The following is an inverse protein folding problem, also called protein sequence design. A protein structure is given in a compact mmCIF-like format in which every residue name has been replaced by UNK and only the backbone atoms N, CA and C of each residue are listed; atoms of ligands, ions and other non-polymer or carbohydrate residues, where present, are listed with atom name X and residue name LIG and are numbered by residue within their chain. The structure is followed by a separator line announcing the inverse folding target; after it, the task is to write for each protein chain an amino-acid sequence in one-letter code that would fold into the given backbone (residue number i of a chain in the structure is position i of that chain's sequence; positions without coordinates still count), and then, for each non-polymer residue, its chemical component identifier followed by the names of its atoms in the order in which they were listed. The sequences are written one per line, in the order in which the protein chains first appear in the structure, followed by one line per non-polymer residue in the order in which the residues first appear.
data_IF_756101310336
#
_entry.id   IF_756101310336
#
_cell.length_a   1.000
_cell.length_b   1.000
_cell.length_c   1.000
_cell.angle_alpha   90.00
_cell.angle_beta   90.00
_cell.angle_gamma   90.00
#
_symmetry.space_group_name_H-M   'P 1'
#
loop_
_entity.id
_entity.type
_entity.pdbx_description
1 polymer ?
#
# COMPACT_ATOMS: atom_id res chain seq x y z
N UNK A 1 4.34 -6.27 31.00
CA UNK A 1 3.12 -7.40 30.05
C UNK A 1 2.59 -5.98 29.14
N UNK A 2 2.63 -4.95 29.64
CA UNK A 2 1.71 -3.84 28.92
C UNK A 2 2.50 -3.68 27.26
N UNK A 3 3.79 -3.66 27.73
CA UNK A 3 4.49 -3.47 26.46
C UNK A 3 5.10 -4.29 25.52
N UNK A 4 4.59 -5.52 26.11
CA UNK A 4 4.39 -7.08 25.21
C UNK A 4 3.31 -6.79 24.57
N UNK A 5 1.96 -6.71 24.72
CA UNK A 5 0.94 -6.74 24.35
C UNK A 5 0.87 -5.32 23.26
N UNK A 6 0.88 -4.17 23.73
CA UNK A 6 1.49 -3.47 22.89
C UNK A 6 2.24 -3.77 21.18
N UNK A 7 3.21 -4.57 21.78
CA UNK A 7 4.52 -4.77 21.37
C UNK A 7 3.14 -5.84 19.91
N UNK A 8 2.85 -6.75 20.64
CA UNK A 8 2.22 -7.81 19.62
C UNK A 8 0.87 -7.36 18.98
N UNK A 9 0.15 -6.49 20.23
CA UNK A 9 -1.25 -5.50 18.94
C UNK A 9 -0.42 -4.98 18.11
N UNK A 10 0.80 -3.79 18.36
CA UNK A 10 1.23 -3.48 17.00
C UNK A 10 1.48 -4.37 16.27
N UNK A 11 1.96 -5.28 16.24
CA UNK A 11 2.83 -6.55 15.26
C UNK A 11 1.48 -6.87 14.45
N UNK A 12 0.42 -7.19 15.09
CA UNK A 12 -0.49 -7.79 14.34
C UNK A 12 -0.89 -7.23 13.43
N UNK A 13 -1.12 -5.63 14.17
CA UNK A 13 -2.21 -3.98 13.57
C UNK A 13 -1.02 -3.43 11.94
N UNK A 14 0.31 -4.11 12.26
CA UNK A 14 0.98 -3.60 11.02
C UNK A 14 1.08 -4.95 10.35
N UNK A 15 1.27 -6.42 10.23
CA UNK A 15 1.11 -7.97 9.90
C UNK A 15 0.02 -7.64 8.95
N UNK A 16 -1.44 -6.88 9.17
CA UNK A 16 -2.19 -7.10 8.40
C UNK A 16 -2.36 -5.41 7.29
N UNK A 17 -1.36 -5.11 6.73
CA UNK A 17 -1.29 -4.29 5.20
C UNK A 17 -1.53 -4.71 4.35
N UNK A 18 -1.68 -4.02 3.73
CA UNK A 18 -2.50 -4.85 2.17
C UNK A 18 -1.13 -4.22 1.25
N UNK A 19 -0.38 -3.26 1.89
CA UNK A 19 0.89 -3.05 1.13
C UNK A 19 2.11 -3.51 1.50
N UNK A 20 2.05 -4.43 3.25
CA UNK A 20 2.77 -4.77 3.60
C UNK A 20 2.75 -6.39 3.03
N UNK A 21 1.61 -6.63 2.93
CA UNK A 21 1.44 -7.86 2.46
C UNK A 21 1.74 -8.60 0.63
N UNK A 22 1.70 -7.47 0.11
CA UNK A 22 2.06 -7.11 -1.26
C UNK A 22 3.61 -7.03 -1.68
N UNK A 23 4.44 -6.40 -0.44
CA UNK A 23 6.20 -6.14 -0.59
C UNK A 23 6.41 -7.64 -0.04
N UNK A 24 6.02 -8.16 1.45
CA UNK A 24 6.49 -9.41 1.58
C UNK A 24 6.32 -10.60 0.91
N UNK A 25 5.30 -10.69 -0.17
CA UNK A 25 5.14 -11.43 -0.73
C UNK A 25 5.95 -11.67 -2.46
N UNK A 26 6.59 -10.09 -2.47
CA UNK A 26 7.43 -10.58 -3.82
C UNK A 26 8.95 -10.00 -2.88
N UNK A 27 9.36 -10.08 -2.00
CA UNK A 27 10.42 -10.22 -1.25
C UNK A 27 10.50 -11.96 -1.00
N UNK A 28 9.18 -12.51 -1.36
CA UNK A 28 9.38 -14.23 -0.92
C UNK A 28 9.70 -14.74 -2.00
N UNK A 29 8.56 -14.48 -3.42
CA UNK A 29 9.06 -14.41 -4.61
C UNK A 29 10.18 -14.07 -5.15
N UNK A 30 11.61 -13.54 -4.68
CA UNK A 30 12.02 -12.71 -5.11
C UNK A 30 13.27 -13.52 -4.54
N UNK A 31 13.51 -13.63 -3.22
CA UNK A 31 14.47 -14.89 -2.44
C UNK A 31 14.26 -16.19 -2.56
N UNK A 32 12.87 -16.65 -3.90
CA UNK A 32 13.10 -17.87 -3.71
C UNK A 32 12.68 -18.52 -2.51
N UNK A 33 12.01 -18.21 -1.65
CA UNK A 33 11.45 -18.40 -0.06
C UNK A 33 10.33 -19.70 0.12
N UNK A 34 10.64 -20.83 -0.90
CA UNK A 34 9.63 -21.86 -1.45
C UNK A 34 9.32 -21.83 -2.62
N UNK A 35 7.86 -22.06 -2.99
CA UNK A 35 7.15 -22.49 -3.97
C UNK A 35 6.71 -20.52 -5.06
N UNK A 36 7.65 -20.62 -6.26
CA UNK A 36 6.74 -19.22 -6.33
C UNK A 36 5.74 -19.11 -7.01
N UNK A 37 4.85 -20.12 -7.25
CA UNK A 37 3.49 -20.22 -7.51
C UNK A 37 2.57 -19.62 -5.82
N UNK A 38 3.16 -20.35 -4.91
CA UNK A 38 2.37 -19.82 -3.64
C UNK A 38 2.67 -18.26 -3.42
N UNK A 39 3.97 -17.76 -3.73
CA UNK A 39 4.21 -16.25 -3.18
C UNK A 39 3.07 -15.45 -3.93
N UNK A 40 3.67 -15.87 -5.44
CA UNK A 40 2.31 -15.17 -6.69
C UNK A 40 0.76 -15.07 -5.99
N UNK A 41 0.57 -16.23 -5.85
CA UNK A 41 -0.77 -16.54 -5.08
C UNK A 41 -1.03 -15.50 -3.90
N UNK A 42 -0.35 -15.71 -2.37
CA UNK A 42 0.06 -14.55 -1.52
C UNK A 42 -0.15 -13.09 -1.88
N UNK A 43 0.94 -12.56 -3.37
CA UNK A 43 0.49 -11.79 -4.07
C UNK A 43 -0.69 -11.36 -4.79
N UNK A 44 -1.54 -11.84 -4.86
CA UNK A 44 -2.55 -11.68 -5.64
C UNK A 44 -3.88 -11.47 -4.43
N UNK A 45 -3.34 -12.30 -3.54
CA UNK A 45 -4.55 -12.47 -2.27
C UNK A 45 -4.30 -11.23 -1.32
N UNK A 46 -2.92 -10.34 -1.29
CA UNK A 46 -2.29 -9.01 -0.40
C UNK A 46 -3.76 -8.21 -0.34
N UNK A 47 -5.04 -7.86 -0.80
CA UNK A 47 -5.52 -7.08 -0.62
C UNK A 47 -6.78 -7.53 0.30
N UNK A 48 -7.07 -8.98 0.90
CA UNK A 48 -7.56 -9.87 1.83
C UNK A 48 -6.75 -9.28 3.42
N UNK A 49 -5.98 -8.78 2.96
CA UNK A 49 -5.21 -8.39 4.92
C UNK A 49 -6.35 -6.92 5.31
N UNK A 50 -6.88 -6.30 4.28
CA UNK A 50 -7.46 -5.41 4.61
C UNK A 50 -8.97 -5.60 5.66
N UNK A 51 -9.13 -6.89 5.95
CA UNK A 51 -9.92 -7.00 6.96
C UNK A 51 -9.95 -6.52 8.32
N UNK A 52 -8.85 -5.75 9.09
CA UNK A 52 -8.24 -5.35 10.03
C UNK A 52 -9.73 -3.96 10.18
N UNK A 53 -9.21 -3.03 9.09
CA UNK A 53 -9.68 -2.21 8.66
C UNK A 53 -11.22 -1.75 8.33
N UNK A 54 -12.02 -3.50 8.02
CA UNK A 54 -13.22 -3.33 8.27
C UNK A 54 -13.77 -3.54 9.23
N UNK A 55 -13.35 -3.84 10.26
CA UNK A 55 -13.52 -4.03 11.53
C UNK A 55 -13.23 -2.76 12.45
N UNK A 56 -12.01 -1.85 12.60
CA UNK A 56 -12.08 -0.81 12.65
C UNK A 56 -13.15 0.24 12.19
N UNK A 57 -13.08 0.36 10.89
CA UNK A 57 -14.66 0.89 10.36
C UNK A 57 -16.05 0.75 10.92
N UNK A 58 -15.84 -1.09 11.32
CA UNK A 58 -17.70 -1.44 12.06
C UNK A 58 -17.83 -0.55 13.51
N UNK A 59 -16.61 -1.08 14.03
CA UNK A 59 -16.11 -0.29 15.77
C UNK A 59 -16.86 1.34 16.17
N UNK A 60 -16.24 1.69 14.69
CA UNK A 60 -16.63 3.28 14.86
C UNK A 60 -18.11 3.82 14.00
N UNK A 61 -18.57 2.92 13.27
CA UNK A 61 -20.01 2.55 12.66
C UNK A 61 -20.98 2.48 14.17
N UNK A 62 -20.39 1.49 15.13
CA UNK A 62 -21.06 0.91 16.28
C UNK A 62 -20.97 2.24 16.98
N UNK A 63 -20.16 3.23 17.48
CA UNK A 63 -19.96 4.00 18.33
C UNK A 63 -20.96 4.65 18.74
N UNK A 64 -21.60 4.56 20.15
CA UNK A 64 -22.71 5.31 20.57
C UNK A 64 -22.51 6.26 20.90
N UNK A 65 -21.46 7.16 21.25
CA UNK A 65 -21.30 8.43 21.30
C UNK A 65 -21.09 9.56 20.12
N UNK A 66 -21.46 8.64 19.02
CA UNK A 66 -21.31 9.38 17.62
C UNK A 66 -22.03 10.93 17.36
N UNK A 67 -23.18 11.11 18.70
CA UNK A 67 -23.78 12.28 18.37
C UNK A 67 -23.46 13.30 18.99
N UNK A 68 -22.68 13.01 20.20
CA UNK A 68 -22.02 14.37 21.25
C UNK A 68 -20.90 14.72 20.72
N UNK A 69 -20.33 14.65 19.95
CA UNK A 69 -18.75 15.73 19.70
C UNK A 69 -19.25 16.16 18.06
N UNK A 70 -19.03 17.12 17.99
CA UNK A 70 -18.86 17.98 16.42
C UNK A 70 -17.73 18.66 16.47
N UNK A 71 -17.52 18.65 15.18
CA UNK A 71 -16.10 19.92 14.78
C UNK A 71 -16.58 21.07 15.04
N UNK A 72 -18.05 21.39 14.74
CA UNK A 72 -18.28 22.64 15.00
C UNK A 72 -18.57 23.28 16.40
N UNK A 73 -18.36 21.99 17.38
CA UNK A 73 -18.44 22.63 18.54
C UNK A 73 -16.89 22.73 19.16
N UNK A 74 -15.62 22.09 18.66
CA UNK A 74 -14.51 22.51 18.26
C UNK A 74 -13.66 23.99 17.92
N UNK A 75 -14.35 24.59 17.26
CA UNK A 75 -13.87 25.18 16.10
C UNK A 75 -14.96 26.29 16.14
N UNK A 76 -16.10 26.39 16.45
CA UNK A 76 -17.23 27.01 16.36
C UNK A 76 -17.71 27.42 15.16
N UNK A 77 -18.93 27.59 14.73
CA UNK A 77 -19.66 28.38 13.48
C UNK A 77 -18.92 29.57 13.11
N UNK A 78 -18.08 30.09 13.69
CA UNK A 78 -17.15 31.43 13.06
C UNK A 78 -15.55 31.67 12.63
N UNK A 79 -15.29 30.25 12.84
CA UNK A 79 -14.29 29.87 12.30
C UNK A 79 -13.78 30.18 10.61
N UNK A 80 -12.91 30.71 10.10
CA UNK A 80 -12.67 31.16 8.84
C UNK A 80 -12.34 29.94 8.11
N UNK A 81 -11.86 28.91 9.19
CA UNK A 81 -11.84 27.64 8.33
C UNK A 81 -13.36 26.83 7.88
N UNK A 82 -14.18 26.72 8.42
CA UNK A 82 -15.53 26.45 8.45
C UNK A 82 -16.01 27.43 7.16
N UNK A 83 -15.85 28.73 7.28
CA UNK A 83 -16.51 29.49 6.17
C UNK A 83 -15.70 29.39 4.77
N UNK A 84 -14.16 29.44 5.04
CA UNK A 84 -13.57 28.54 3.53
C UNK A 84 -13.45 26.99 2.85
N UNK A 85 -14.30 26.62 3.69
CA UNK A 85 -14.22 24.73 3.65
C UNK A 85 -16.00 24.65 2.82
N UNK A 86 -17.18 26.72 3.12
CA UNK A 86 -18.41 26.50 2.64
C UNK A 86 -18.42 27.21 1.39
N UNK A 87 -17.72 28.15 1.10
CA UNK A 87 -17.42 28.71 -0.19
C UNK A 87 -16.41 28.39 -1.00
N UNK A 88 -15.30 27.74 -0.40
CA UNK A 88 -14.59 27.23 -1.84
C UNK A 88 -14.43 25.57 -1.79
N UNK A 89 -15.19 25.13 -2.14
CA UNK A 89 -15.75 23.69 -2.10
C UNK A 89 -14.61 22.55 -2.85
N UNK A 90 -14.32 23.06 -3.80
CA UNK A 90 -13.28 22.22 -4.92
C UNK A 90 -11.84 22.37 -4.05
N UNK A 91 -11.35 23.94 -3.64
CA UNK A 91 -10.32 23.75 -2.89
C UNK A 91 -10.17 23.22 -1.64
N UNK A 92 -11.14 22.79 -0.77
CA UNK A 92 -10.91 22.24 0.43
C UNK A 92 -10.93 20.50 0.30
N UNK A 93 -11.71 20.20 -1.32
CA UNK A 93 -11.32 19.29 -1.23
C UNK A 93 -9.67 18.73 -1.62
N UNK A 94 -9.19 19.20 -2.68
CA UNK A 94 -7.83 19.59 -3.58
C UNK A 94 -6.76 19.56 -2.15
N UNK A 95 -6.99 20.35 -1.02
CA UNK A 95 -6.33 20.25 0.16
C UNK A 95 -6.42 18.99 1.08
N UNK A 96 -7.58 19.07 0.78
CA UNK A 96 -7.81 17.37 1.87
C UNK A 96 -7.09 16.72 1.65
N UNK A 97 -6.93 16.03 -0.10
CA UNK A 97 -6.43 15.06 -0.93
C UNK A 97 -5.17 15.09 -0.40
N UNK A 98 -4.80 16.37 -0.65
CA UNK A 98 -2.76 16.74 -0.18
C UNK A 98 -2.64 16.46 0.60
N UNK A 99 -3.13 16.71 1.98
CA UNK A 99 -2.67 16.63 3.41
C UNK A 99 -2.64 14.97 3.35
N UNK A 100 -3.78 14.61 3.29
CA UNK A 100 -4.02 12.87 3.33
C UNK A 100 -2.94 12.34 2.91
N UNK A 101 -2.97 12.45 1.30
CA UNK A 101 -1.82 11.85 0.40
C UNK A 101 -0.39 12.15 1.28
N UNK A 102 0.18 13.33 1.95
CA UNK A 102 1.15 13.27 2.05
C UNK A 102 1.74 12.50 3.70
N UNK A 103 0.50 13.27 4.79
CA UNK A 103 0.57 12.21 6.01
C UNK A 103 0.44 10.67 5.75
N UNK A 104 -0.04 10.07 4.60
CA UNK A 104 0.12 8.55 4.28
C UNK A 104 1.40 8.42 3.73
N UNK A 105 2.36 9.19 2.78
CA UNK A 105 3.57 8.93 1.95
C UNK A 105 4.83 9.10 3.16
N UNK A 106 4.48 9.84 4.07
CA UNK A 106 5.46 9.96 4.91
C UNK A 106 5.34 9.11 6.44
N UNK A 107 3.68 8.97 6.83
CA UNK A 107 3.80 7.84 7.87
C UNK A 107 3.33 6.38 7.76
N UNK A 108 2.85 6.52 6.47
CA UNK A 108 2.52 4.96 6.01
C UNK A 108 1.75 4.09 6.99
N UNK A 109 0.79 4.55 7.50
CA UNK A 109 -0.61 4.43 8.67
C UNK A 109 -1.71 4.55 8.05
N UNK A 110 -2.04 3.85 6.58
CA UNK A 110 -3.40 3.65 5.60
C UNK A 110 -4.60 3.79 6.60
N UNK A 111 -4.57 2.81 7.91
CA UNK A 111 -5.32 2.15 8.16
C UNK A 111 -6.20 3.80 9.50
N UNK A 112 -4.88 3.88 9.74
CA UNK A 112 -5.31 5.30 10.73
C UNK A 112 -5.74 6.45 10.53
N UNK A 113 -5.16 6.90 8.87
CA UNK A 113 -5.76 7.47 8.10
C UNK A 113 -7.48 7.59 7.84
N UNK A 114 -7.83 6.02 6.87
CA UNK A 114 -8.82 6.11 6.53
C UNK A 114 -9.43 6.02 8.23
N UNK A 115 -9.38 5.17 9.13
CA UNK A 115 -10.28 5.00 10.43
C UNK A 115 -10.33 6.91 10.85
N UNK A 116 -9.58 7.97 10.72
CA UNK A 116 -9.76 9.23 10.93
C UNK A 116 -10.70 9.96 10.17
N UNK A 117 -10.47 9.63 8.75
CA UNK A 117 -11.12 10.28 8.21
C UNK A 117 -13.10 9.41 8.33
N UNK A 118 -13.21 8.53 8.74
CA UNK A 118 -14.24 7.53 9.26
C UNK A 118 -14.80 8.47 10.48
N UNK A 119 -14.17 8.55 11.52
CA UNK A 119 -14.58 8.82 12.80
C UNK A 119 -15.04 10.41 12.48
N UNK A 120 -14.12 11.56 11.24
CA UNK A 120 -14.88 12.72 11.19
C UNK A 120 -15.98 12.73 10.65
N UNK A 121 -16.13 11.89 9.40
CA UNK A 121 -17.31 11.83 8.48
C UNK A 121 -18.88 11.60 9.90
N UNK A 122 -18.55 10.74 10.60
CA UNK A 122 -19.81 10.49 12.24
C UNK A 122 -19.85 11.43 12.61
N UNK A 123 -19.05 12.52 12.06
CA UNK A 123 -19.28 13.52 12.99
C UNK A 123 -20.13 14.62 12.61
N UNK A 124 -20.10 15.34 11.50
CA UNK A 124 -20.69 16.11 10.81
C UNK A 124 -21.16 16.41 9.23
N UNK A 125 -22.30 17.17 9.02
CA UNK A 125 -22.45 16.95 7.62
C UNK A 125 -21.61 17.73 6.55
N UNK A 126 -20.96 18.58 6.76
CA UNK A 126 -19.99 19.31 5.03
C UNK A 126 -18.97 18.15 4.35
N UNK A 127 -18.43 16.63 5.27
CA UNK A 127 -17.61 16.28 5.04
C UNK A 127 -17.67 15.29 4.64
N UNK A 128 -18.61 14.86 3.47
CA UNK A 128 -18.65 13.40 2.47
C UNK A 128 -17.32 13.65 1.36
N UNK A 129 -17.30 14.97 0.78
CA UNK A 129 -16.74 15.40 -0.35
C UNK A 129 -15.74 15.12 0.28
N UNK A 130 -15.15 15.93 1.36
CA UNK A 130 -13.67 15.70 2.62
C UNK A 130 -12.92 14.61 2.48
N UNK A 131 -14.29 13.85 2.93
CA UNK A 131 -13.83 12.28 3.40
C UNK A 131 -13.38 11.32 1.89
N UNK A 132 -14.31 11.35 1.05
CA UNK A 132 -14.15 11.45 0.08
C UNK A 132 -12.71 11.31 -0.63
N UNK A 133 -12.45 12.98 -0.59
CA UNK A 133 -11.48 13.31 -1.50
C UNK A 133 -10.02 12.83 -0.48
N UNK A 134 -10.03 12.73 0.77
CA UNK A 134 -8.95 12.24 1.71
C UNK A 134 -8.75 10.31 1.61
N UNK A 135 -9.55 9.86 1.25
CA UNK A 135 -9.30 8.31 1.16
C UNK A 135 -8.68 8.11 -0.43
N UNK A 136 -9.17 8.66 -1.52
CA UNK A 136 -8.46 8.91 -2.21
C UNK A 136 -6.79 9.40 -2.19
N UNK A 137 -6.79 10.66 -2.03
CA UNK A 137 -5.62 10.68 -1.04
C UNK A 137 -4.48 9.71 -0.98
N UNK A 138 -4.96 8.97 0.29
CA UNK A 138 -4.40 8.06 1.14
C UNK A 138 -4.27 6.90 -0.15
N UNK A 139 -4.96 6.29 -0.85
CA UNK A 139 -5.29 5.48 -1.82
C UNK A 139 -4.21 5.53 -3.07
N UNK A 140 -4.32 6.89 -3.36
CA UNK A 140 -3.27 7.48 -4.33
C UNK A 140 -1.70 7.54 -4.22
N UNK A 141 -1.34 7.61 -2.65
CA UNK A 141 -0.42 7.54 -2.05
C UNK A 141 0.81 6.46 -2.13
N UNK A 142 -0.66 5.62 -1.69
CA UNK A 142 -0.14 3.99 -2.22
C UNK A 142 0.28 3.68 -3.15
N UNK A 143 -0.29 3.94 -4.06
CA UNK A 143 -0.47 3.81 -5.65
C UNK A 143 1.27 4.38 -6.07
N UNK A 144 1.53 5.63 -5.65
CA UNK A 144 2.56 6.33 -5.98
C UNK A 144 3.77 5.79 -5.29
N UNK A 145 3.50 5.14 -3.90
CA UNK A 145 4.51 4.54 -3.27
C UNK A 145 5.20 3.11 -3.77
N UNK A 146 4.11 2.20 -4.44
CA UNK A 146 3.92 1.14 -5.31
C UNK A 146 4.95 1.35 -6.56
N UNK A 147 4.60 2.12 -7.10
CA UNK A 147 5.19 2.61 -8.19
C UNK A 147 6.98 3.42 -8.11
N UNK A 148 6.90 4.00 -7.09
CA UNK A 148 8.24 4.73 -6.79
C UNK A 148 9.00 3.23 -6.53
N UNK A 149 8.68 1.64 -5.96
CA UNK A 149 9.42 0.81 -5.38
C UNK A 149 9.70 0.25 -6.88
N UNK A 150 8.71 0.26 -7.74
CA UNK A 150 8.53 -0.43 -8.82
C UNK A 150 10.16 -0.19 -9.91
N UNK A 151 10.59 1.05 -9.69
CA UNK A 151 11.29 2.09 -10.67
C UNK A 151 12.81 1.46 -9.89
N UNK A 152 12.74 1.08 -8.51
CA UNK A 152 13.95 0.91 -7.85
C UNK A 152 14.84 -0.81 -8.26
N UNK A 153 14.10 -1.41 -8.48
CA UNK A 153 13.97 -2.95 -8.81
C UNK A 153 14.78 -3.02 -10.49
N UNK A 154 15.98 -3.65 -10.50
CA UNK A 154 16.31 -3.83 -12.06
C UNK A 154 16.52 -5.28 -12.40
N UNK A 155 15.54 -6.12 -11.77
CA UNK A 155 14.88 -8.01 -12.24
C UNK A 155 13.95 -8.02 -12.31
N UNK A 156 13.84 -9.53 -13.08
CA UNK A 156 12.62 -10.37 -13.61
C UNK A 156 11.66 -9.83 -12.79
N UNK A 157 11.58 -9.33 -11.64
CA UNK A 157 10.63 -9.35 -10.40
C UNK A 157 9.94 -7.71 -10.88
N UNK A 158 10.88 -7.19 -11.63
CA UNK A 158 10.57 -5.50 -11.78
C UNK A 158 9.44 -5.77 -12.71
N UNK A 159 9.04 -6.06 -13.88
CA UNK A 159 8.22 -6.46 -14.42
C UNK A 159 6.67 -6.60 -14.15
N UNK A 160 6.93 -7.62 -13.23
CA UNK A 160 5.88 -8.15 -12.04
C UNK A 160 5.47 -6.85 -11.39
N UNK A 161 6.09 -6.06 -11.46
CA UNK A 161 5.75 -4.91 -10.49
C UNK A 161 5.16 -3.71 -11.34
N UNK A 162 5.59 -3.58 -12.39
CA UNK A 162 5.19 -2.90 -13.40
C UNK A 162 3.46 -3.33 -13.65
N UNK A 163 3.60 -4.34 -13.76
CA UNK A 163 2.06 -4.50 -14.11
C UNK A 163 1.07 -4.87 -13.12
N UNK A 164 1.67 -4.43 -11.44
CA UNK A 164 0.85 -4.95 -10.35
C UNK A 164 0.52 -3.15 -10.21
N UNK A 165 1.20 -2.10 -10.46
CA UNK A 165 1.16 -1.05 -10.28
C UNK A 165 0.34 -0.20 -11.14
N UNK A 166 0.25 -0.83 -12.53
CA UNK A 166 -0.15 -0.24 -13.79
C UNK A 166 -2.27 -0.31 -13.08
N UNK A 167 -2.39 -2.51 -12.64
CA UNK A 167 -3.41 -2.73 -12.31
C UNK A 167 -3.89 -1.32 -11.05
N UNK A 168 -3.36 -1.36 -10.24
CA UNK A 168 -3.30 -0.46 -8.54
C UNK A 168 -3.38 0.61 -9.30
N UNK A 169 -2.85 1.48 -9.98
CA UNK A 169 -3.62 2.98 -10.96
C UNK A 169 -4.72 2.54 -11.47
N UNK A 170 -4.77 1.88 -12.29
CA UNK A 170 -6.20 2.03 -12.91
C UNK A 170 -7.24 1.22 -12.18
N UNK A 171 -7.30 0.76 -11.15
CA UNK A 171 -8.31 0.29 -9.82
C UNK A 171 -8.48 1.45 -9.39
N UNK A 172 -7.73 2.49 -8.99
CA UNK A 172 -7.59 3.95 -8.15
C UNK A 172 -8.71 4.83 -9.53
N UNK A 173 -8.07 4.91 -10.15
CA UNK A 173 -8.67 5.69 -11.29
C UNK A 173 -10.01 5.32 -11.50
N UNK A 174 -10.05 4.01 -11.76
CA UNK A 174 -11.94 3.20 -11.75
C UNK A 174 -12.48 4.00 -10.51
N UNK A 175 -12.07 3.71 -9.44
CA UNK A 175 -12.65 3.87 -7.49
C UNK A 175 -13.07 5.08 -8.07
N UNK A 176 -12.10 6.31 -8.42
CA UNK A 176 -12.46 7.34 -8.18
C UNK A 176 -13.36 8.18 -9.18
N UNK A 177 -13.44 8.14 -9.96
CA UNK A 177 -14.52 8.29 -11.05
C UNK A 177 -15.61 7.62 -11.05
N UNK A 178 -15.90 6.60 -10.20
CA UNK A 178 -17.17 5.98 -9.98
C UNK A 178 -17.67 6.79 -8.59
N UNK A 179 -16.90 6.72 -8.20
CA UNK A 179 -17.03 7.47 -6.61
C UNK A 179 -17.18 9.00 -6.41
N UNK A 180 -16.79 9.62 -7.13
CA UNK A 180 -17.18 11.01 -8.01
C UNK A 180 -18.61 11.09 -8.35
N UNK A 181 -18.64 10.12 -9.40
CA UNK A 181 -20.04 10.49 -10.03
C UNK A 181 -21.17 9.77 -8.87
N UNK A 182 -20.85 8.58 -8.16
CA UNK A 182 -21.95 8.00 -7.06
C UNK A 182 -22.12 9.51 -6.15
N UNK A 183 -20.78 9.89 -5.97
CA UNK A 183 -21.27 11.25 -5.18
C UNK A 183 -22.45 12.16 -5.39
N UNK A 184 -22.17 12.61 -6.96
CA UNK A 184 -22.89 13.64 -7.31
C UNK A 184 -24.30 12.97 -7.25
N UNK A 185 -24.47 12.19 -8.12
CA UNK A 185 -25.71 11.58 -8.22
C UNK A 185 -26.34 11.23 -6.61
N UNK A 186 -25.85 11.07 -5.51
CA UNK A 186 -26.31 11.04 -4.09
C UNK A 186 -26.93 12.77 -3.75
N UNK A 187 -26.24 13.36 -4.36
CA UNK A 187 -26.48 14.68 -3.42
C UNK A 187 -27.92 15.13 -4.93
N UNK A 188 -28.22 15.20 -6.20
CA UNK A 188 -29.09 15.01 -7.04
C UNK A 188 -30.50 14.44 -6.53
N UNK A 189 -29.92 13.12 -5.86
CA UNK A 189 -31.39 12.56 -5.50
C UNK A 189 -31.62 13.04 -4.33
N UNK A 190 -30.67 13.32 -3.20
CA UNK A 190 -30.85 14.33 -1.90
C UNK A 190 -31.82 15.24 -2.28
N UNK A 191 -31.83 16.24 -3.06
CA UNK A 191 -32.62 17.14 -3.44
C UNK A 191 -34.32 16.55 -3.68
N UNK A 192 -34.41 15.42 -4.09
CA UNK A 192 -35.72 15.10 -4.31
C UNK A 192 -36.28 13.97 -3.30
N UNK A 193 -35.23 13.45 -2.08
CA UNK A 193 -35.58 12.60 -1.06
C UNK A 193 -35.63 13.34 0.21
N UNK A 194 -35.86 14.80 0.26
CA UNK A 194 -35.82 15.74 1.19
C UNK A 194 -37.27 15.39 2.27
N UNK A 195 -37.87 14.99 1.10
CA UNK A 195 -39.30 14.28 1.50
C UNK A 195 -39.32 13.56 2.69
N UNK A 196 -38.64 12.12 2.79
CA UNK A 196 -38.85 11.17 3.83
C UNK A 196 -38.06 10.55 4.14
N UNK A 197 -36.45 10.92 4.56
CA UNK A 197 -35.54 10.45 5.30
C UNK A 197 -35.01 12.19 6.09
N UNK A 198 -35.43 12.42 7.89
CA UNK A 198 -34.87 13.94 7.83
C UNK A 198 -33.74 12.96 9.20
N UNK A 199 -33.73 11.95 9.17
CA UNK A 199 -32.96 11.46 10.92
C UNK A 199 -31.71 10.23 10.38
N UNK A 200 -31.79 9.75 8.99
CA UNK A 200 -30.69 8.86 8.18
C UNK A 200 -29.92 9.28 7.17
N UNK A 201 -29.12 10.52 7.91
CA UNK A 201 -27.93 11.85 7.15
C UNK A 201 -26.81 10.92 7.02
N UNK A 202 -26.34 10.58 8.54
CA UNK A 202 -25.20 9.80 8.99
C UNK A 202 -24.85 8.53 8.40
N UNK A 203 -25.94 7.57 8.62
CA UNK A 203 -25.94 6.73 8.04
C UNK A 203 -25.57 6.19 6.42
N UNK A 204 -26.60 7.05 5.73
CA UNK A 204 -25.99 6.81 4.43
C UNK A 204 -24.86 7.40 4.25
N UNK A 205 -24.40 8.44 4.62
CA UNK A 205 -23.13 8.58 4.22
C UNK A 205 -21.99 7.82 4.66
N UNK A 206 -21.97 7.44 6.05
CA UNK A 206 -20.94 6.41 6.41
C UNK A 206 -20.92 4.91 5.60
N UNK A 207 -22.16 4.60 5.10
CA UNK A 207 -22.32 3.29 4.33
C UNK A 207 -21.92 3.79 2.86
N UNK A 208 -22.09 5.06 2.71
CA UNK A 208 -21.55 5.68 1.06
C UNK A 208 -19.69 5.10 1.11
N UNK A 209 -19.26 6.26 2.12
CA UNK A 209 -17.70 5.94 2.51
C UNK A 209 -17.20 4.63 1.87
N UNK A 210 -18.28 4.16 3.40
CA UNK A 210 -17.94 2.26 3.98
C UNK A 210 -17.99 1.60 2.14
N UNK A 211 -18.41 1.73 0.84
CA UNK A 211 -18.91 1.47 -0.01
C UNK A 211 -17.47 1.82 -0.69
N UNK A 212 -17.46 3.01 -0.65
CA UNK A 212 -16.19 3.29 -1.65
C UNK A 212 -14.91 2.53 -1.13
N UNK A 213 -14.80 2.44 -0.11
CA UNK A 213 -13.39 1.77 0.50
C UNK A 213 -13.76 0.49 0.13
N UNK A 214 -14.63 0.14 0.37
CA UNK A 214 -14.78 -1.49 0.07
C UNK A 214 -14.77 -2.09 -1.46
N UNK A 215 -15.28 -1.22 -2.28
CA UNK A 215 -14.80 -0.82 -4.13
C UNK A 215 -13.69 -0.80 -4.13
N UNK A 216 -12.53 -0.30 -3.86
CA UNK A 216 -10.79 -0.05 -3.71
C UNK A 216 -10.53 -1.43 -3.85
N UNK A 217 -10.77 -2.31 -2.56
CA UNK A 217 -10.19 -3.11 -2.10
C UNK A 217 -11.06 -4.40 -3.07
N UNK A 218 -12.18 -4.21 -3.16
CA UNK A 218 -12.80 -5.32 -3.88
C UNK A 218 -11.98 -5.63 -5.66
N UNK A 219 -11.89 -4.03 -6.25
CA UNK A 219 -11.51 -3.89 -7.34
C UNK A 219 -10.13 -4.61 -7.95
N UNK A 220 -9.20 -3.64 -6.25
CA UNK A 220 -7.77 -4.06 -6.32
C UNK A 220 -7.41 -5.72 -5.94
N UNK A 221 -8.44 -6.42 -5.75
CA UNK A 221 -8.66 -8.10 -5.48
C UNK A 221 -8.80 -8.35 -6.84
N UNK A 222 -9.55 -8.65 -6.95
CA UNK A 222 -10.64 -8.56 -8.41
C UNK A 222 -9.66 -8.56 -10.00
N UNK A 223 -9.19 -7.58 -9.74
CA UNK A 223 -7.85 -6.97 -10.83
C UNK A 223 -6.22 -7.78 -10.74
N UNK A 224 -5.99 -8.17 -9.47
CA UNK A 224 -4.74 -8.57 -9.16
C UNK A 224 -5.16 -10.41 -9.48
N UNK A 225 -6.24 -10.86 -9.07
CA UNK A 225 -6.22 -12.27 -9.20
C UNK A 225 -6.41 -12.66 -10.70
N UNK A 226 -7.73 -12.07 -11.56
CA UNK A 226 -7.29 -11.77 -12.95
C UNK A 226 -6.16 -12.51 -13.37
N UNK A 227 -5.05 -11.02 -13.66
CA UNK A 227 -3.94 -10.65 -13.90
C UNK A 227 -3.21 -11.92 -13.40
N UNK A 228 -3.02 -12.54 -11.94
CA UNK A 228 -2.35 -13.78 -11.43
C UNK A 228 -2.50 -15.26 -12.28
N UNK A 229 -3.44 -15.13 -12.45
CA UNK A 229 -3.99 -16.33 -13.18
C UNK A 229 -3.44 -16.13 -14.62
N UNK A 230 -3.87 -15.65 -15.22
CA UNK A 230 -2.94 -15.26 -17.05
C UNK A 230 -1.83 -15.39 -16.74
N UNK A 231 -0.91 -14.83 -15.78
CA UNK A 231 0.45 -14.11 -15.38
C UNK A 231 1.13 -15.76 -15.17
N UNK A 232 0.36 -16.65 -14.55
CA UNK A 232 0.76 -17.76 -14.31
C UNK A 232 0.89 -19.16 -15.35
N UNK A 233 -0.08 -18.89 -16.28
CA UNK A 233 -0.26 -19.83 -17.28
C UNK A 233 0.76 -19.08 -18.85
N UNK A 234 1.76 -18.29 -18.66
CA UNK A 234 2.91 -18.04 -19.07
C UNK A 234 3.91 -18.55 -19.07
N UNK A 235 4.42 -19.76 -19.97
CA UNK A 235 5.61 -20.22 -20.08
C UNK A 235 6.97 -19.68 -20.21
N UNK A 236 7.74 -19.30 -19.31
CA UNK A 236 8.74 -18.75 -19.09
C UNK A 236 10.10 -19.44 -19.88
N UNK A 237 10.51 -18.95 -21.30
CA UNK A 237 11.29 -19.60 -21.36
C UNK A 237 12.59 -19.59 -20.24
N UNK A 238 13.59 -20.96 -20.41
CA UNK A 238 15.07 -21.20 -20.01
C UNK A 238 16.14 -20.18 -19.99
N UNK A 239 16.40 -19.62 -21.19
CA UNK A 239 17.31 -19.40 -21.80
C UNK A 239 18.00 -17.88 -21.38
N UNK A 240 16.69 -16.94 -20.62
CA UNK A 240 16.77 -15.74 -19.65
C UNK A 240 18.22 -16.22 -18.67
N UNK A 241 19.34 -16.00 -19.06
CA UNK A 241 20.51 -16.02 -18.06
C UNK A 241 20.01 -14.66 -17.32
N UNK A 242 19.70 -15.40 -15.41
CA UNK A 242 19.11 -14.32 -14.63
C UNK A 242 20.35 -13.63 -14.42
N UNK A 243 20.19 -12.24 -14.59
CA UNK A 243 21.00 -11.55 -13.49
C UNK A 243 20.16 -11.07 -12.59
N UNK A 244 19.51 -11.75 -11.31
CA UNK A 244 18.92 -11.71 -10.57
C UNK A 244 19.61 -10.70 -9.65
N UNK A 245 18.78 -9.50 -9.58
CA UNK A 245 19.23 -8.25 -8.76
C UNK A 245 17.90 -8.47 -7.90
N UNK A 246 18.24 -8.15 -6.74
CA UNK A 246 17.27 -8.37 -4.99
C UNK A 246 16.67 -7.60 -4.76
N UNK A 247 15.55 -7.59 -4.05
CA UNK A 247 14.61 -6.82 -3.09
C UNK A 247 15.39 -6.55 -2.00
N UNK A 248 16.29 -7.14 -1.72
CA UNK A 248 17.41 -6.39 -0.81
C UNK A 248 17.42 -5.22 -0.08
N UNK A 249 17.10 -3.92 -1.06
CA UNK A 249 17.29 -3.10 -0.93
C UNK A 249 16.18 -2.45 -0.02
N UNK A 250 14.81 -3.07 -0.17
CA UNK A 250 13.54 -3.38 0.44
C UNK A 250 13.70 -3.85 1.84
N UNK A 251 14.59 -4.90 2.33
CA UNK A 251 14.65 -4.86 3.53
C UNK A 251 15.27 -3.95 4.61
N UNK A 252 16.20 -2.98 3.64
CA UNK A 252 16.96 -1.89 4.53
C UNK A 252 15.55 -0.75 4.88
N UNK A 253 14.36 -0.76 4.10
CA UNK A 253 13.62 0.31 3.97
C UNK A 253 12.32 0.03 4.94
N UNK A 254 11.88 -1.09 5.35
CA UNK A 254 10.98 -1.59 5.76
C UNK A 254 10.87 -2.71 6.66
N UNK A 255 9.66 -2.62 7.52
CA UNK A 255 9.19 -3.35 8.71
C UNK A 255 8.82 -4.26 8.36
N UNK A 256 9.79 -5.64 8.44
CA UNK A 256 8.89 -7.12 7.96
C UNK A 256 8.44 -7.96 8.95
N UNK A 257 7.66 -8.57 8.87
CA UNK A 257 6.97 -9.82 9.83
C UNK A 257 8.46 -10.42 10.44
N UNK A 258 8.41 -10.83 11.92
CA UNK A 258 9.48 -11.62 12.40
C UNK A 258 9.08 -13.04 11.74
N UNK A 259 8.65 -13.59 11.27
CA UNK A 259 8.29 -14.95 10.41
C UNK A 259 9.12 -14.85 9.39
N UNK A 260 9.11 -13.57 7.82
CA UNK A 260 10.21 -13.20 7.30
C UNK A 260 11.15 -12.94 7.64
N UNK A 261 11.21 -12.09 8.93
CA UNK A 261 12.58 -11.84 9.05
C UNK A 261 13.98 -13.41 9.54
N UNK A 262 13.06 -13.84 10.20
CA UNK A 262 13.71 -15.52 10.85
C UNK A 262 13.91 -16.02 9.49
N UNK A 263 13.07 -16.30 8.33
CA UNK A 263 13.75 -16.90 7.18
C UNK A 263 14.99 -16.20 6.04
N UNK A 264 14.36 -14.97 6.33
CA UNK A 264 15.72 -14.34 5.54
C UNK A 264 16.96 -14.36 6.64
N UNK A 265 16.93 -14.18 7.28
CA UNK A 265 17.89 -14.56 8.63
C UNK A 265 18.73 -15.91 7.55
N UNK A 266 18.05 -16.88 7.54
CA UNK A 266 18.49 -18.41 6.58
C UNK A 266 19.09 -18.10 5.42
N UNK A 267 18.58 -16.94 4.74
CA UNK A 267 18.35 -17.40 3.07
C UNK A 267 19.44 -16.20 2.49
N UNK A 268 19.56 -15.08 3.24
CA UNK A 268 20.31 -13.82 2.72
C UNK A 268 21.70 -14.18 2.74
N UNK A 269 22.18 -14.91 4.15
CA UNK A 269 23.97 -15.18 3.74
C UNK A 269 24.06 -16.34 2.87
N UNK A 270 23.12 -16.91 2.50
CA UNK A 270 23.65 -18.12 1.62
C UNK A 270 23.83 -17.25 -0.07
N UNK A 271 22.68 -16.36 -0.48
CA UNK A 271 23.34 -15.64 -1.36
C UNK A 271 23.88 -14.57 -1.11
N UNK A 272 24.44 -14.16 -0.29
CA UNK A 272 25.52 -12.99 0.02
C UNK A 272 26.65 -14.43 -0.72
N UNK A 273 26.82 -15.38 -0.22
CA UNK A 273 28.16 -16.70 -1.00
C UNK A 273 27.92 -16.17 -2.38
N UNK A 274 26.37 -16.91 -2.49
CA UNK A 274 26.93 -17.42 -4.11
C UNK A 274 26.90 -15.98 -5.26
N UNK A 275 26.30 -14.86 -4.74
CA UNK A 275 26.93 -13.66 -5.53
C UNK A 275 28.23 -13.29 -5.41
N UNK A 276 28.80 -13.80 -4.17
CA UNK A 276 30.08 -13.26 -4.03
C UNK A 276 31.13 -14.16 -4.98
N UNK A 277 30.55 -15.32 -4.82
CA UNK A 277 31.48 -16.32 -5.90
C UNK A 277 31.15 -15.98 -7.60
N UNK A 278 29.85 -15.43 -7.66
CA UNK A 278 29.88 -15.09 -9.17
C UNK A 278 30.52 -13.49 -9.44
N UNK A 279 30.42 -12.69 -8.43
CA UNK A 279 31.55 -11.64 -8.88
C UNK A 279 33.00 -11.66 -9.03
N UNK A 280 33.20 -12.63 -8.15
CA UNK A 280 34.57 -12.90 -8.52
C UNK A 280 34.73 -13.79 -9.74
N UNK A 281 34.08 -14.92 -10.03
CA UNK A 281 34.40 -15.43 -11.22
C UNK A 281 34.17 -14.37 -12.34
N UNK A 282 33.38 -13.24 -12.45
CA UNK A 282 33.47 -12.20 -13.49
C UNK A 282 34.78 -11.57 -13.53
N UNK A 283 35.35 -11.13 -12.12
CA UNK A 283 36.13 -10.23 -12.36
C UNK A 283 37.20 -11.42 -12.82
N UNK A 284 37.62 -12.44 -12.10
CA UNK A 284 39.06 -13.14 -13.44
C UNK A 284 38.50 -13.51 -14.88
N UNK A 285 37.05 -13.69 -15.35
CA UNK A 285 36.79 -13.44 -16.72
C UNK A 285 37.33 -11.66 -17.44
N UNK A 286 37.34 -10.70 -16.64
CA UNK A 286 37.57 -9.72 -16.73
C UNK A 286 38.88 -9.54 -17.04
N UNK A 287 39.44 -10.12 -15.80
CA UNK A 287 41.61 -9.85 -15.50
C UNK A 287 41.96 -10.03 -16.90
N UNK A 288 41.37 -11.42 -17.50
CA UNK A 288 41.93 -12.03 -18.88
C UNK A 288 41.56 -11.84 -19.94
N UNK A 289 40.58 -11.11 -19.73
CA UNK A 289 40.40 -10.14 -21.54
C UNK A 289 40.29 -8.06 -20.85
N UNK A 290 41.45 -7.83 -21.10
CA UNK A 290 41.88 -6.53 -21.13
C UNK A 290 41.04 -5.69 -21.92
N UNK A 291 39.77 -5.16 -20.94
CA UNK A 291 38.92 -4.36 -21.95
C UNK A 291 37.27 -4.15 -21.33
N UNK A 292 37.24 -5.20 -20.79
CA UNK A 292 35.88 -5.66 -19.42
C UNK A 292 35.63 -5.23 -18.51
N UNK A 293 36.72 -4.79 -17.69
CA UNK A 293 36.40 -3.81 -16.21
C UNK A 293 35.22 -2.91 -16.37
N UNK A 294 35.16 -2.22 -17.51
CA UNK A 294 34.03 -1.28 -17.29
C UNK A 294 32.74 -1.15 -17.72
N UNK A 295 31.90 -2.53 -18.06
CA UNK A 295 31.29 -3.09 -17.91
C UNK A 295 29.91 -3.03 -16.53
N UNK A 296 29.21 -2.58 -17.31
CA UNK A 296 28.20 -1.55 -16.06
C UNK A 296 27.22 -2.87 -15.21
N UNK A 297 27.49 -4.37 -16.03
CA UNK A 297 27.07 -5.06 -15.70
C UNK A 297 27.70 -5.90 -13.86
N UNK A 298 29.30 -5.33 -13.53
CA UNK A 298 30.04 -5.37 -12.60
C UNK A 298 29.47 -4.87 -11.42
N UNK A 299 29.28 -3.23 -12.19
CA UNK A 299 28.83 -2.43 -10.82
C UNK A 299 27.82 -2.21 -10.33
N UNK A 300 26.56 -3.13 -11.17
CA UNK A 300 25.11 -3.22 -10.52
C UNK A 300 25.76 -4.43 -10.12
N UNK A 301 25.90 -5.47 -9.80
CA UNK A 301 26.55 -7.07 -9.34
C UNK A 301 27.20 -6.60 -7.81
N UNK A 302 28.50 -5.38 -7.32
CA UNK A 302 28.59 -5.19 -6.73
C UNK A 302 27.75 -4.08 -5.80
N UNK A 303 26.83 -3.41 -6.17
CA UNK A 303 25.66 -2.93 -5.91
C UNK A 303 24.99 -3.68 -4.92
N UNK A 304 24.40 -4.68 -5.35
CA UNK A 304 23.55 -5.73 -5.18
C UNK A 304 24.15 -6.19 -4.00
N UNK A 305 25.42 -6.90 -3.81
CA UNK A 305 26.60 -8.04 -2.95
C UNK A 305 26.39 -6.40 -1.74
N UNK A 306 26.15 -5.49 -2.03
CA UNK A 306 26.64 -4.43 -0.54
C UNK A 306 25.00 -4.17 0.23
N UNK A 307 23.99 -4.36 -0.57
CA UNK A 307 22.72 -3.93 -0.45
C UNK A 307 22.44 -5.18 0.66
N UNK A 308 22.77 -6.88 -0.08
CA UNK A 308 22.26 -7.91 0.96
C UNK A 308 23.26 -7.47 1.95
N UNK A 309 24.67 -7.46 2.03
CA UNK A 309 25.51 -7.38 3.02
C UNK A 309 24.63 -6.02 4.25
N UNK A 310 24.52 -4.93 3.76
CA UNK A 310 23.27 -3.97 4.48
C UNK A 310 22.06 -4.86 5.11
N UNK A 311 21.48 -5.51 4.24
CA UNK A 311 20.03 -6.17 4.87
C UNK A 311 20.87 -7.14 5.81
N UNK A 312 21.56 -8.15 5.87
CA UNK A 312 21.97 -8.95 6.76
C UNK A 312 22.21 -8.24 8.18
N UNK A 313 23.21 -7.40 7.87
CA UNK A 313 23.27 -6.79 9.41
C UNK A 313 21.84 -6.15 9.73
N UNK A 314 21.43 -5.60 9.24
CA UNK A 314 19.78 -5.03 9.79
C UNK A 314 19.07 -6.28 10.21
N UNK A 315 18.98 -7.64 9.66
CA UNK A 315 18.30 -8.39 10.12
C UNK A 315 19.07 -8.91 11.43
N UNK A 316 20.97 -9.28 11.18
CA UNK A 316 21.03 -9.49 12.94
C UNK A 316 21.14 -8.39 13.75
N UNK A 317 20.99 -7.36 13.75
CA UNK A 317 20.73 -6.36 14.88
C UNK A 317 19.22 -6.53 15.55
N UNK A 318 18.56 -7.32 15.07
CA UNK A 318 17.16 -7.24 15.84
C UNK A 318 17.08 -8.56 16.08
#
# INVERSE_FOLDING_TARGET
MMKMILSALKDALLSYMPTRSLIESMIKYDFKVGNARTHLMELCFSNLAAWPLFLLIGLIFLDPFKGSWSLVHWFGYESSIVLALLNGHMAAMVTCFFVFFVMEWLLRKEYLWIGLIFYFLNRSELHIHLAVSGVLGVYFARVLYVWWLAIDIKSKTQQIWKWVNALQFSVWVITAVVSLIALDFLQVNHLFNQAIFSESLVVTRGSFLLAVVFLFHLLSHVFLCVWGHFYYQIKTDPADLPIYYSTANWILRFSMSYHLQSILKKVVPIQIEKHSENVQKIEGLTASHAGLESLPVNRVLRQELDYLREANLRLTKI
#
